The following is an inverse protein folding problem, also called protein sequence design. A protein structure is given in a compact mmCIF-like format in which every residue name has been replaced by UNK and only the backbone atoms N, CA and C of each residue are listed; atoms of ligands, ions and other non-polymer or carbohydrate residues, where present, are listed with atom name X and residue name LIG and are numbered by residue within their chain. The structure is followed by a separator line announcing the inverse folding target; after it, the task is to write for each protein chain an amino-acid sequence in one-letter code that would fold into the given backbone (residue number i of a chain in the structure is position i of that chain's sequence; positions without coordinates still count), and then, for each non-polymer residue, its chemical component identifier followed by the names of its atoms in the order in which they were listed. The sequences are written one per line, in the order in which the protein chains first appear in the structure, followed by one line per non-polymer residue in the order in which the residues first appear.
data_IF_347044879508
#
_entry.id   IF_347044879508
#
_cell.length_a   1.000
_cell.length_b   1.000
_cell.length_c   1.000
_cell.angle_alpha   90.00
_cell.angle_beta   90.00
_cell.angle_gamma   90.00
#
_symmetry.space_group_name_H-M   'P 1'
#
loop_
_entity.id
_entity.type
_entity.pdbx_description
1 polymer ?
#
# COMPACT_ATOMS: atom_id res chain seq x y z
N UNK A 1 1.83 -8.28 8.74
CA UNK A 1 1.55 -9.77 7.70
C UNK A 1 1.38 -9.12 6.18
N UNK A 2 1.71 -9.45 5.49
CA UNK A 2 1.26 -9.38 3.77
C UNK A 2 0.92 -10.68 2.95
N UNK A 3 -0.15 -10.23 1.70
CA UNK A 3 0.33 -11.60 1.03
C UNK A 3 0.96 -11.46 -0.18
N UNK A 4 1.70 -10.40 -0.66
CA UNK A 4 2.52 -10.75 -1.42
C UNK A 4 3.76 -9.45 -0.80
N UNK A 5 4.97 -10.33 -0.49
CA UNK A 5 6.13 -9.25 -0.29
C UNK A 5 7.30 -9.06 -0.92
N UNK A 6 7.95 -8.42 -1.74
CA UNK A 6 9.03 -7.96 -2.26
C UNK A 6 10.12 -7.37 -1.50
N UNK A 7 10.88 -7.79 -0.74
CA UNK A 7 12.27 -7.13 -0.48
C UNK A 7 13.66 -7.72 -0.84
N UNK A 8 14.84 -6.95 -0.67
CA UNK A 8 15.59 -6.75 -1.21
C UNK A 8 16.15 -6.17 -2.45
N UNK A 9 17.46 -6.83 -3.25
CA UNK A 9 17.57 -5.79 -4.62
C UNK A 9 16.67 -6.45 -5.81
N UNK A 10 16.33 -5.71 -6.10
CA UNK A 10 15.25 -5.79 -7.14
C UNK A 10 15.62 -5.31 -8.37
N UNK A 11 15.35 -5.98 -9.42
CA UNK A 11 16.07 -5.69 -11.26
C UNK A 11 15.33 -5.91 -11.92
N UNK A 12 14.34 -5.71 -11.77
CA UNK A 12 13.15 -6.35 -12.78
C UNK A 12 12.00 -7.38 -11.98
N UNK A 13 10.96 -7.89 -13.52
CA UNK A 13 10.00 -8.49 -12.53
C UNK A 13 8.79 -7.95 -12.55
N UNK A 14 7.71 -8.84 -12.77
CA UNK A 14 6.66 -8.59 -12.53
C UNK A 14 5.55 -9.35 -11.66
N UNK A 15 4.67 -8.37 -10.82
CA UNK A 15 3.28 -8.79 -9.75
C UNK A 15 2.67 -8.90 -10.76
N UNK A 16 1.68 -9.78 -11.41
CA UNK A 16 0.84 -9.10 -12.27
C UNK A 16 -0.86 -10.33 -12.06
N UNK A 17 -1.99 -9.96 -12.74
CA UNK A 17 -2.72 -10.55 -12.40
C UNK A 17 -3.56 -11.69 -11.17
N UNK A 18 -2.91 -10.93 -10.30
CA UNK A 18 -2.95 -11.70 -8.52
C UNK A 18 -4.54 -11.14 -8.53
N UNK A 19 -5.12 -12.11 -7.46
CA UNK A 19 -6.37 -11.87 -6.46
C UNK A 19 -5.56 -11.87 -5.05
N UNK A 20 -5.81 -10.63 -4.65
CA UNK A 20 -5.13 -10.61 -2.81
C UNK A 20 -6.18 -10.12 -2.03
N UNK A 21 -6.62 -11.21 -1.22
CA UNK A 21 -7.51 -11.04 -0.11
C UNK A 21 -7.55 -11.47 1.10
N UNK A 22 -8.14 -11.39 2.25
CA UNK A 22 -8.41 -11.61 3.64
C UNK A 22 -7.22 -11.19 4.18
N UNK A 23 -6.65 -10.36 4.08
CA UNK A 23 -5.42 -9.94 4.75
C UNK A 23 -5.58 -9.21 6.30
N UNK A 24 -5.58 -9.96 7.25
CA UNK A 24 -5.69 -9.05 8.15
C UNK A 24 -5.00 -9.80 9.73
N UNK A 25 -4.91 -8.60 9.97
CA UNK A 25 -4.07 -8.58 11.41
C UNK A 25 -4.82 -8.48 12.52
N UNK A 26 -5.52 -9.58 13.33
CA UNK A 26 -6.50 -9.34 14.73
C UNK A 26 -5.89 -9.23 16.08
N UNK A 27 -4.37 -9.21 16.02
CA UNK A 27 -3.87 -9.04 17.56
C UNK A 27 -4.28 -7.98 18.73
N UNK A 28 -4.63 -7.94 19.59
CA UNK A 28 -5.81 -6.59 20.47
C UNK A 28 -4.28 -5.62 20.66
N UNK A 29 -3.05 -6.75 20.54
CA UNK A 29 -1.72 -5.85 20.77
C UNK A 29 -1.47 -4.42 19.86
N UNK A 30 -1.77 -4.50 18.22
CA UNK A 30 -1.76 -3.65 17.63
C UNK A 30 -0.77 -4.65 16.23
N UNK A 31 -0.31 -4.68 15.10
CA UNK A 31 0.19 -4.71 14.20
C UNK A 31 -0.36 -4.43 12.90
N UNK A 32 0.27 -3.86 11.88
CA UNK A 32 -0.02 -4.01 10.51
C UNK A 32 -0.44 -4.95 9.58
N UNK A 33 -0.57 -4.98 8.20
CA UNK A 33 -1.50 -6.12 7.33
C UNK A 33 -1.25 -5.46 5.89
N UNK A 34 -0.73 -5.94 5.03
CA UNK A 34 -0.94 -5.45 3.60
C UNK A 34 -1.30 -6.39 2.98
N UNK A 35 -2.24 -6.18 2.02
CA UNK A 35 -2.23 -7.02 0.12
C UNK A 35 -0.43 -6.99 -0.43
N UNK A 36 0.12 -5.98 -0.79
CA UNK A 36 1.47 -5.56 -1.43
C UNK A 36 1.91 -5.00 -0.60
N UNK A 37 3.06 -5.71 -0.30
CA UNK A 37 4.75 -4.75 0.47
C UNK A 37 5.81 -4.71 -0.24
N UNK A 38 6.02 -3.43 -0.75
CA UNK A 38 6.85 -3.05 -1.82
C UNK A 38 8.40 -2.49 -0.87
N UNK A 39 9.38 -2.97 -0.93
CA UNK A 39 10.20 -2.84 0.36
C UNK A 39 11.80 -2.89 -0.22
N UNK A 40 12.01 -2.90 -1.87
CA UNK A 40 12.84 -2.77 -2.35
C UNK A 40 14.07 -2.40 -2.11
N UNK A 41 15.18 -2.97 -2.02
CA UNK A 41 16.92 -2.24 -1.46
C UNK A 41 16.85 -0.80 -2.75
N UNK A 42 16.71 -1.72 -3.78
CA UNK A 42 17.32 -0.67 -4.85
C UNK A 42 15.87 0.72 -5.62
N UNK A 43 16.57 1.95 -5.98
CA UNK A 43 15.83 3.42 -6.28
C UNK A 43 15.62 2.25 -7.62
N UNK A 44 16.05 2.12 -8.86
CA UNK A 44 15.64 1.21 -9.94
C UNK A 44 15.82 0.00 -9.98
N UNK A 45 14.46 -0.74 -8.93
CA UNK A 45 13.38 -1.81 -8.95
C UNK A 45 13.27 -2.37 -10.42
N UNK A 46 12.85 -1.51 -11.21
CA UNK A 46 11.86 -1.95 -12.61
C UNK A 46 11.10 -2.86 -12.49
N UNK A 47 10.27 -2.71 -11.69
CA UNK A 47 9.35 -4.22 -10.66
C UNK A 47 8.13 -3.52 -11.75
N UNK A 48 7.08 -4.33 -11.75
CA UNK A 48 5.78 -4.02 -12.37
C UNK A 48 4.99 -4.25 -11.61
N UNK A 49 4.02 -3.79 -11.09
CA UNK A 49 2.65 -4.18 -10.37
C UNK A 49 1.82 -3.92 -11.08
N UNK A 50 1.31 -4.59 -11.78
CA UNK A 50 -0.26 -4.48 -12.65
C UNK A 50 -1.11 -5.42 -12.79
N UNK A 51 -2.62 -4.83 -13.02
CA UNK A 51 -3.78 -5.51 -13.60
C UNK A 51 -3.95 -6.96 -11.95
N UNK A 52 -3.37 -6.33 -10.68
CA UNK A 52 -3.93 -6.77 -9.41
C UNK A 52 -4.96 -6.31 -9.09
N UNK A 53 -6.05 -7.37 -8.45
CA UNK A 53 -7.13 -7.10 -7.64
C UNK A 53 -7.14 -7.67 -6.06
N UNK A 54 -6.98 -5.99 -5.24
CA UNK A 54 -6.95 -5.96 -3.65
C UNK A 54 -7.89 -5.75 -2.85
N UNK A 55 -8.06 -6.63 -2.04
CA UNK A 55 -8.99 -6.05 -1.36
C UNK A 55 -9.47 -7.00 0.10
N UNK A 56 -10.12 -6.61 0.82
CA UNK A 56 -10.30 -7.28 2.35
C UNK A 56 -9.21 -7.06 2.72
N UNK A 57 -8.27 -6.30 3.04
CA UNK A 57 -7.12 -5.69 3.65
C UNK A 57 -8.06 -5.18 4.91
N UNK A 58 -7.17 -5.32 6.33
CA UNK A 58 -7.29 -4.42 7.82
C UNK A 58 -6.57 -5.17 8.42
N UNK A 59 -6.34 -4.51 9.86
CA UNK A 59 -5.41 -4.87 10.54
C UNK A 59 -6.26 -4.19 11.69
N UNK A 60 -6.02 -4.85 12.81
CA UNK A 60 -6.13 -4.04 14.42
C UNK A 60 -5.39 -2.98 14.32
N UNK A 61 -4.21 -2.67 14.08
CA UNK A 61 -3.01 -1.83 13.97
C UNK A 61 -3.21 -0.68 15.31
N UNK A 62 -2.37 0.44 14.91
CA UNK A 62 -2.26 1.91 15.64
C UNK A 62 -2.76 2.85 15.21
N UNK A 63 -3.50 3.79 15.85
CA UNK A 63 -4.26 4.80 15.42
C UNK A 63 -2.98 6.01 15.37
N UNK A 64 -2.41 6.01 15.60
CA UNK A 64 -1.10 7.17 15.90
C UNK A 64 0.15 7.31 14.58
N UNK A 65 -0.03 6.52 13.50
CA UNK A 65 0.63 6.26 12.77
C UNK A 65 0.47 5.76 11.70
N UNK A 66 1.27 5.83 10.34
CA UNK A 66 0.97 5.46 9.53
C UNK A 66 2.22 4.95 8.29
N UNK A 67 3.16 4.14 9.64
CA UNK A 67 3.94 2.98 8.74
C UNK A 67 3.37 1.31 8.49
N UNK A 68 4.46 0.74 8.26
CA UNK A 68 3.91 -0.51 7.62
C UNK A 68 3.24 -1.45 9.03
N UNK A 69 3.90 -1.04 9.82
CA UNK A 69 3.36 -1.85 11.42
C UNK A 69 2.19 -1.04 11.85
N UNK A 70 1.48 0.15 11.19
CA UNK A 70 -0.11 0.77 11.96
C UNK A 70 -1.12 0.09 11.01
N UNK A 71 -0.94 0.29 9.94
CA UNK A 71 -2.25 0.13 9.57
C UNK A 71 -2.73 -1.23 8.32
N UNK A 72 -3.84 -1.14 8.05
CA UNK A 72 -4.36 -1.83 6.93
C UNK A 72 -4.04 -1.31 5.18
N UNK A 73 -2.99 -2.09 4.64
CA UNK A 73 -3.01 -1.03 3.29
C UNK A 73 -2.85 -1.84 1.86
N UNK A 74 -3.64 -1.30 1.29
CA UNK A 74 -4.02 -2.54 0.02
C UNK A 74 -2.63 -2.51 -0.75
N UNK A 75 -2.03 -1.40 -0.67
CA UNK A 75 -0.47 -1.46 -1.42
C UNK A 75 -0.18 -0.72 -0.45
N UNK A 76 1.65 -1.41 -0.11
CA UNK A 76 2.08 -0.38 1.30
C UNK A 76 3.99 -0.09 0.30
N UNK A 77 4.06 0.96 0.00
CA UNK A 77 5.21 1.03 -0.68
C UNK A 77 6.23 1.12 0.19
N UNK A 78 7.09 0.93 0.97
CA UNK A 78 7.65 1.09 1.90
C UNK A 78 9.10 1.84 2.02
N UNK A 79 9.65 1.34 0.83
CA UNK A 79 11.24 1.34 0.70
C UNK A 79 11.56 1.26 -0.99
N UNK A 80 12.97 1.76 -1.36
CA UNK A 80 12.88 1.76 -2.56
C UNK A 80 12.64 2.88 -3.81
N UNK A 81 12.29 2.27 -5.34
CA UNK A 81 11.72 3.11 -6.02
C UNK A 81 11.68 2.17 -7.55
N UNK A 82 11.96 2.83 -8.63
CA UNK A 82 11.30 2.33 -9.88
C UNK A 82 10.30 1.66 -10.20
N UNK A 83 9.30 1.53 -9.23
CA UNK A 83 8.20 0.91 -9.28
C UNK A 83 7.30 1.14 -10.52
N UNK A 84 6.64 0.65 -11.45
CA UNK A 84 5.41 0.44 -11.96
C UNK A 84 4.54 -0.03 -11.63
N UNK A 85 3.42 1.02 -10.92
CA UNK A 85 2.12 0.52 -10.37
C UNK A 85 0.86 0.74 -11.42
N UNK A 86 0.67 0.08 -12.27
CA UNK A 86 -0.19 0.09 -12.97
C UNK A 86 -1.70 -0.45 -13.26
N UNK A 87 -2.94 0.25 -13.58
CA UNK A 87 -4.35 -0.82 -13.56
C UNK A 87 -4.56 -1.84 -12.56
N UNK A 88 -3.99 -1.74 -11.51
CA UNK A 88 -4.63 -2.27 -10.08
C UNK A 88 -5.88 -1.49 -9.84
N UNK A 89 -6.75 -3.03 -9.20
CA UNK A 89 -8.20 -2.29 -8.73
C UNK A 89 -7.75 -2.54 -7.22
N UNK A 90 -8.00 -2.02 -6.11
CA UNK A 90 -7.93 -1.59 -4.90
C UNK A 90 -9.11 -1.27 -3.77
N UNK A 91 -9.80 -2.00 -3.19
CA UNK A 91 -10.85 -1.78 -2.56
C UNK A 91 -10.77 -1.84 -1.04
N UNK A 92 -10.37 -1.23 -0.34
CA UNK A 92 -10.44 -1.11 1.21
C UNK A 92 -11.76 -0.94 2.13
N UNK A 93 -12.39 -1.78 2.11
CA UNK A 93 -13.90 -1.86 2.38
C UNK A 93 -14.14 -2.10 4.19
N UNK A 94 -13.10 -2.64 4.73
CA UNK A 94 -13.49 -3.83 6.24
C UNK A 94 -12.87 -3.00 6.90
N UNK A 95 -13.61 -2.06 7.95
CA UNK A 95 -12.78 -1.11 8.62
C UNK A 95 -11.93 -2.32 9.55
N UNK A 96 -11.11 -1.12 10.09
CA UNK A 96 -9.87 -1.41 11.14
C UNK A 96 -11.00 -0.90 12.94
N UNK A 97 -10.41 -2.06 13.46
CA UNK A 97 -11.10 -2.63 14.89
C UNK A 97 -10.59 -1.02 15.70
N UNK A 98 -9.50 -0.46 15.98
CA UNK A 98 -8.69 0.16 16.17
C UNK A 98 -8.75 1.71 15.88
N UNK A 99 -9.65 1.58 14.65
CA UNK A 99 -9.50 3.11 14.02
C UNK A 99 -8.09 3.20 13.22
N UNK A 100 -7.62 4.35 13.10
CA UNK A 100 -6.28 4.49 12.51
C UNK A 100 -6.32 5.59 10.82
N UNK A 101 -5.46 4.95 10.44
CA UNK A 101 -4.54 5.75 8.76
C UNK A 101 -4.43 4.74 8.01
N UNK A 102 -5.70 3.66 7.43
CA UNK A 102 -5.30 2.90 6.28
C UNK A 102 -5.70 3.81 4.62
N UNK A 103 -5.28 3.04 3.91
CA UNK A 103 -5.06 3.32 2.96
C UNK A 103 -5.18 2.55 1.54
N UNK A 104 -5.72 2.43 0.61
CA UNK A 104 -5.61 1.91 -0.67
C UNK A 104 -4.09 1.68 -1.37
N UNK A 105 -3.23 2.91 -1.44
CA UNK A 105 -1.76 2.49 -1.28
C UNK A 105 -1.23 3.89 -0.36
N UNK A 106 -0.57 3.48 0.79
CA UNK A 106 0.60 4.47 1.22
C UNK A 106 1.77 4.11 0.59
N UNK A 107 2.35 5.48 0.61
CA UNK A 107 3.83 5.50 0.11
C UNK A 107 4.44 6.33 1.95
N UNK A 108 5.95 5.37 1.73
CA UNK A 108 5.96 6.32 3.29
C UNK A 108 7.21 6.72 2.55
N UNK A 109 8.29 8.18 3.83
CA UNK A 109 8.57 8.85 3.56
C UNK A 109 10.01 8.37 2.63
N UNK A 110 10.31 6.89 3.02
CA UNK A 110 11.88 6.67 2.71
C UNK A 110 11.54 6.12 1.21
N UNK A 111 10.68 6.26 0.36
CA UNK A 111 10.59 6.24 -0.97
C UNK A 111 11.28 7.30 -1.33
N UNK A 112 12.04 7.16 -2.15
CA UNK A 112 12.75 8.42 -2.99
C UNK A 112 11.57 9.20 -4.16
N UNK A 113 11.55 10.44 -4.01
CA UNK A 113 10.62 11.31 -4.78
C UNK A 113 10.37 11.36 -6.13
N UNK A 114 9.49 10.94 -7.07
CA UNK A 114 10.26 10.89 -8.22
C UNK A 114 10.64 8.91 -8.78
N UNK A 115 10.25 8.30 -7.63
CA UNK A 115 10.42 7.10 -8.19
C UNK A 115 9.72 5.81 -8.38
N UNK A 116 8.57 6.50 -8.07
CA UNK A 116 6.97 5.47 -8.43
C UNK A 116 6.45 6.40 -9.81
N UNK A 117 6.36 5.18 -10.74
CA UNK A 117 5.26 5.51 -11.74
C UNK A 117 3.89 4.87 -11.59
N UNK A 118 2.93 6.13 -11.18
CA UNK A 118 1.47 5.33 -10.69
C UNK A 118 0.93 5.73 -12.07
N UNK A 119 -0.23 4.97 -12.68
CA UNK A 119 -0.99 5.01 -13.35
C UNK A 119 -2.50 4.38 -13.93
N UNK A 120 -3.44 4.47 -13.84
CA UNK A 120 -4.60 4.06 -14.44
C UNK A 120 -5.01 3.10 -13.23
N UNK A 121 -4.64 3.26 -11.78
CA UNK A 121 -5.20 2.47 -11.07
C UNK A 121 -6.42 2.96 -10.45
N UNK A 122 -7.10 1.69 -9.93
CA UNK A 122 -8.51 2.18 -9.28
C UNK A 122 -8.29 2.04 -7.86
N UNK A 123 -8.40 2.75 -7.24
CA UNK A 123 -8.02 2.97 -5.49
C UNK A 123 -9.57 3.62 -5.24
N UNK A 124 -10.20 2.73 -3.97
CA UNK A 124 -11.22 3.31 -3.29
C UNK A 124 -10.60 2.54 -2.06
N UNK A 125 -11.18 3.71 -0.90
CA UNK A 125 -11.33 3.43 0.63
C UNK A 125 -12.30 3.85 1.35
N UNK A 126 -13.79 2.75 1.36
CA UNK A 126 -15.00 2.98 1.89
C UNK A 126 -15.03 2.32 2.69
N UNK A 127 -13.81 2.34 3.90
CA UNK A 127 -13.98 2.06 5.50
C UNK A 127 -14.80 3.18 6.22
N UNK A 128 -15.53 3.26 6.64
CA UNK A 128 -16.13 4.17 7.93
C UNK A 128 -16.07 4.46 9.26
N UNK A 129 -14.35 3.71 9.50
CA UNK A 129 -14.15 4.29 11.19
C UNK A 129 -12.61 4.84 10.39
N UNK A 130 -11.79 5.59 11.37
CA UNK A 130 -10.64 5.89 11.61
C UNK A 130 -10.08 7.36 10.42
N UNK A 131 -9.10 7.84 10.26
CA UNK A 131 -8.93 8.98 9.41
C UNK A 131 -7.97 8.19 7.65
N UNK A 132 -9.03 7.54 6.53
CA UNK A 132 -8.85 7.43 6.03
C UNK A 132 -8.38 7.69 4.51
N UNK A 133 -7.05 6.92 3.77
CA UNK A 133 -7.36 7.93 2.28
C UNK A 133 -7.33 6.99 1.39
N UNK A 134 -7.61 7.51 -0.07
CA UNK A 134 -7.28 6.76 -1.01
C UNK A 134 -5.58 6.53 -1.58
N UNK A 135 -5.02 7.64 -1.05
CA UNK A 135 -3.58 7.96 -1.20
C UNK A 135 -3.04 8.46 -0.21
N UNK A 136 -2.37 7.14 0.70
CA UNK A 136 -1.41 7.85 1.63
C UNK A 136 -0.09 8.49 1.54
N UNK A 137 0.23 9.56 1.20
CA UNK A 137 1.56 10.13 0.68
C UNK A 137 2.45 10.54 2.54
N UNK A 138 3.70 9.69 2.52
CA UNK A 138 4.75 10.32 3.67
C UNK A 138 5.22 11.64 3.59
N UNK A 139 5.46 12.33 4.37
CA UNK A 139 6.21 13.81 4.27
C UNK A 139 7.31 13.62 3.36
N UNK A 140 7.51 14.81 2.49
CA UNK A 140 8.99 14.43 0.92
C UNK A 140 8.55 14.09 -0.11
N UNK A 141 7.01 14.15 -0.66
CA UNK A 141 6.97 13.93 -1.59
C UNK A 141 5.50 15.06 -2.19
N UNK A 142 5.57 15.20 -3.02
CA UNK A 142 4.34 16.10 -3.60
C UNK A 142 3.21 15.58 -4.61
N UNK A 143 2.52 14.85 -4.58
CA UNK A 143 1.24 14.62 -5.58
C UNK A 143 0.79 15.22 -6.65
N UNK A 144 1.43 15.21 -8.01
CA UNK A 144 1.11 15.93 -8.80
C UNK A 144 0.02 15.68 -9.76
N UNK A 145 -0.88 16.05 -10.21
CA UNK A 145 -2.06 15.83 -11.33
C UNK A 145 -2.87 15.55 -10.94
N UNK A 146 -3.86 15.00 -9.27
CA UNK A 146 -4.84 14.39 -8.95
C UNK A 146 -6.14 15.72 -9.02
N UNK A 147 -6.35 16.02 -10.19
CA UNK A 147 -7.51 16.44 -10.54
C UNK A 147 -8.73 15.62 -10.61
N UNK A 148 -9.15 16.24 -9.69
CA UNK A 148 -10.18 15.46 -9.02
C UNK A 148 -12.12 15.74 -10.69
#
# INVERSE_FOLDING_TARGET
MSGIQVSGTISGGAIERNQISDIKHTSTTGWGSNGLFLAATSTASNLTVANNFVFDVASYGYNSGATQSDNGYGIMVNAGGGYKIYFNSVLMATNQPNGGIPAAINIASGVAAGSLDLRNNIFANTQTTGTRYVIYSGPGHRLLGHRL
#
